data_IF_943145956780
#
_entry.id   IF_943145956780
#
_cell.length_a   1.000
_cell.length_b   1.000
_cell.length_c   1.000
_cell.angle_alpha   90.00
_cell.angle_beta   90.00
_cell.angle_gamma   90.00
#
_symmetry.space_group_name_H-M   'P 1'
#
loop_
_entity.id
_entity.type
_entity.pdbx_description
1 polymer ?
#
# COMPACT_ATOMS: atom_id res chain seq x y z
N UNK A 1 15.17 14.37 -0.79
CA UNK A 1 15.28 13.50 0.01
C UNK A 1 13.97 12.28 -0.48
N UNK A 2 15.15 11.30 -0.23
CA UNK A 2 14.43 10.05 -0.86
C UNK A 2 13.16 10.01 0.33
N UNK A 3 11.46 9.36 -0.40
CA UNK A 3 10.33 9.59 0.39
C UNK A 3 10.44 8.44 1.07
N UNK A 4 10.16 8.83 2.64
CA UNK A 4 9.47 7.93 3.38
C UNK A 4 8.33 7.29 3.65
N UNK A 5 8.23 6.18 3.68
CA UNK A 5 7.26 5.29 4.45
C UNK A 5 6.65 5.99 6.01
N UNK A 6 5.97 6.76 6.53
CA UNK A 6 5.85 6.97 7.95
C UNK A 6 5.36 5.90 8.82
N UNK A 7 4.43 4.99 8.49
CA UNK A 7 3.79 3.78 8.90
C UNK A 7 5.05 2.98 9.32
N UNK A 8 5.45 2.45 8.43
CA UNK A 8 6.85 1.83 8.14
C UNK A 8 7.98 2.03 9.54
N UNK A 9 8.08 3.24 9.63
CA UNK A 9 9.09 3.84 10.43
C UNK A 9 8.61 3.93 11.94
N UNK A 10 7.37 4.58 11.85
CA UNK A 10 6.30 4.46 13.38
C UNK A 10 6.97 2.86 13.92
N UNK A 11 6.26 2.09 12.99
CA UNK A 11 6.26 0.71 13.65
C UNK A 11 7.85 -0.18 13.83
N UNK A 12 9.03 0.08 13.00
CA UNK A 12 10.20 -0.08 13.41
C UNK A 12 10.74 0.88 14.33
N UNK A 13 9.97 1.46 14.70
CA UNK A 13 10.33 2.65 16.29
C UNK A 13 9.71 1.81 17.46
N UNK A 14 8.72 0.80 16.96
CA UNK A 14 8.18 0.24 18.31
C UNK A 14 6.89 1.49 18.70
N UNK A 15 6.63 2.55 17.90
CA UNK A 15 5.56 2.85 18.16
C UNK A 15 4.09 2.67 17.68
N UNK A 16 2.79 3.00 17.67
CA UNK A 16 2.10 2.35 17.34
C UNK A 16 1.62 3.29 15.98
N UNK A 17 1.06 2.77 15.18
CA UNK A 17 0.54 3.68 13.45
C UNK A 17 -1.39 3.67 13.76
N UNK A 18 -1.71 4.13 14.30
CA UNK A 18 -3.39 4.74 14.33
C UNK A 18 -3.61 4.57 13.24
N UNK A 19 -4.65 4.01 12.30
CA UNK A 19 -5.27 3.78 11.01
C UNK A 19 -6.68 3.80 11.30
N UNK A 20 -7.52 3.94 10.05
CA UNK A 20 -9.04 3.88 10.20
C UNK A 20 -9.48 3.12 8.34
N UNK A 21 -10.48 2.47 8.88
CA UNK A 21 -11.03 1.03 7.27
C UNK A 21 -12.04 2.41 6.74
N UNK A 22 -11.79 2.55 5.68
CA UNK A 22 -12.77 3.13 4.47
C UNK A 22 -14.26 1.90 4.36
N UNK A 23 -14.99 2.61 4.61
CA UNK A 23 -16.61 2.58 4.26
C UNK A 23 -17.43 2.79 2.90
N UNK A 24 -16.21 4.22 2.75
CA UNK A 24 -17.03 5.35 1.74
C UNK A 24 -16.40 5.50 0.75
N UNK A 25 -16.80 5.17 -0.58
CA UNK A 25 -16.24 5.64 -1.44
C UNK A 25 -16.28 7.18 -2.56
N UNK A 26 -16.12 7.87 -1.86
CA UNK A 26 -16.17 8.92 -2.09
C UNK A 26 -14.72 9.94 -2.10
N UNK A 27 -14.27 10.50 -2.85
CA UNK A 27 -12.94 10.87 -2.87
C UNK A 27 -12.59 12.63 -1.73
N UNK A 28 -13.84 13.46 -1.76
CA UNK A 28 -13.47 14.81 -0.97
C UNK A 28 -13.34 14.07 0.41
N UNK A 29 -14.54 12.83 0.62
CA UNK A 29 -14.45 12.35 2.11
C UNK A 29 -13.19 11.56 2.94
N UNK A 30 -13.04 10.60 1.60
CA UNK A 30 -11.33 9.48 2.05
C UNK A 30 -10.70 11.02 2.23
N UNK A 31 -10.36 11.99 1.10
CA UNK A 31 -9.37 12.83 1.72
C UNK A 31 -9.24 13.96 2.84
N UNK A 32 -10.63 14.12 3.64
CA UNK A 32 -10.90 14.48 4.78
C UNK A 32 -10.58 13.50 5.95
N UNK A 33 -11.02 12.52 5.39
CA UNK A 33 -10.74 11.26 6.83
C UNK A 33 -9.05 11.43 6.81
N UNK A 34 -8.03 11.28 5.87
CA UNK A 34 -6.88 10.76 5.55
C UNK A 34 -6.22 11.96 5.82
N UNK A 35 -6.65 13.06 6.28
CA UNK A 35 -6.14 14.24 6.50
C UNK A 35 -6.45 14.56 7.93
N UNK A 36 -7.30 13.78 9.01
CA UNK A 36 -7.91 13.82 9.87
C UNK A 36 -7.04 13.24 11.07
N UNK A 37 -5.84 13.43 10.77
CA UNK A 37 -4.74 12.90 11.87
C UNK A 37 -4.35 11.10 12.36
N UNK A 38 -4.86 10.45 11.11
CA UNK A 38 -4.79 9.44 11.09
C UNK A 38 -3.18 9.29 10.36
N UNK A 39 -2.71 7.63 10.45
CA UNK A 39 -1.11 7.68 10.28
C UNK A 39 -1.63 6.75 8.74
N UNK A 40 -2.44 6.45 8.83
CA UNK A 40 -3.23 5.15 7.30
C UNK A 40 -4.68 5.11 7.23
N UNK A 41 -5.13 4.78 6.05
CA UNK A 41 -6.24 4.71 5.34
C UNK A 41 -6.29 3.05 5.04
N UNK A 42 -7.28 2.15 5.08
CA UNK A 42 -7.60 1.33 4.58
C UNK A 42 -8.31 0.99 3.98
N UNK A 43 -8.00 0.99 2.81
CA UNK A 43 -9.11 0.09 1.43
C UNK A 43 -9.30 -1.40 1.38
N UNK A 44 -10.17 -1.84 1.31
CA UNK A 44 -10.38 -3.17 1.57
C UNK A 44 -10.91 -4.18 0.86
N UNK A 45 -10.10 -4.68 0.09
CA UNK A 45 -10.60 -5.59 -1.45
C UNK A 45 -10.98 -6.95 -0.65
N UNK A 46 -10.58 -7.77 0.55
CA UNK A 46 -10.89 -8.60 1.17
C UNK A 46 -12.53 -8.85 1.79
N UNK A 47 -12.98 -7.80 2.18
CA UNK A 47 -14.66 -7.62 2.77
C UNK A 47 -15.34 -6.47 1.88
N UNK A 48 -14.51 -5.36 2.01
CA UNK A 48 -14.79 -3.88 1.26
C UNK A 48 -15.45 -4.82 0.01
N UNK A 49 -16.34 -3.64 -0.25
CA UNK A 49 -16.90 -3.79 -1.97
C UNK A 49 -15.58 -2.93 -2.86
N UNK A 50 -14.89 -2.72 -2.78
CA UNK A 50 -13.76 -2.16 -3.33
C UNK A 50 -13.19 -3.40 -4.72
N UNK A 51 -13.61 -2.99 -5.42
CA UNK A 51 -12.41 -3.21 -6.77
C UNK A 51 -11.31 -2.51 -6.79
N UNK A 52 -10.17 -3.42 -7.43
CA UNK A 52 -8.75 -2.65 -7.39
C UNK A 52 -9.02 -1.34 -8.26
N UNK A 53 -9.29 -1.37 -9.45
CA UNK A 53 -9.74 0.04 -10.13
C UNK A 53 -10.23 1.36 -9.59
N UNK A 54 -11.21 1.01 -8.41
CA UNK A 54 -11.99 2.19 -7.98
C UNK A 54 -10.80 1.95 -6.94
N UNK A 55 -10.08 1.28 -6.13
CA UNK A 55 -8.73 1.65 -4.88
C UNK A 55 -7.72 2.64 -6.21
N UNK A 56 -7.27 2.39 -6.61
CA UNK A 56 -6.76 3.21 -8.26
C UNK A 56 -6.73 4.28 -8.38
N UNK A 57 -8.53 4.91 -8.45
CA UNK A 57 -8.86 5.63 -8.84
C UNK A 57 -8.82 7.06 -7.72
N UNK A 58 -9.46 6.01 -6.25
CA UNK A 58 -9.14 6.60 -5.04
C UNK A 58 -7.66 7.30 -4.82
N UNK A 59 -6.91 6.47 -4.57
CA UNK A 59 -5.31 6.57 -4.09
C UNK A 59 -4.99 8.02 -4.85
N UNK A 60 -5.23 7.97 -6.40
CA UNK A 60 -4.68 8.61 -7.42
C UNK A 60 -5.25 10.14 -6.98
N UNK A 61 -7.04 10.23 -6.56
CA UNK A 61 -7.03 11.45 -6.27
C UNK A 61 -7.89 12.05 -5.29
N UNK A 62 -6.21 11.04 -4.30
CA UNK A 62 -6.63 11.46 -2.38
C UNK A 62 -4.75 11.33 -2.44
N UNK A 63 -4.02 11.28 -3.64
CA UNK A 63 -2.96 11.73 -3.77
C UNK A 63 -1.90 13.00 -2.50
N UNK A 64 -0.75 13.08 -2.16
CA UNK A 64 -0.79 14.26 -0.80
C UNK A 64 -1.59 14.29 0.34
N UNK A 65 -2.35 13.43 0.28
CA UNK A 65 -2.69 13.54 2.29
C UNK A 65 -1.82 12.91 2.76
N UNK A 66 -2.58 13.49 4.32
CA UNK A 66 -1.36 12.94 5.30
C UNK A 66 -0.84 11.51 5.98
N UNK A 67 -2.36 10.56 5.38
CA UNK A 67 -2.40 9.50 6.11
C UNK A 67 -1.58 8.32 4.88
N UNK A 68 -1.13 7.53 5.23
CA UNK A 68 -0.83 6.25 3.75
C UNK A 68 -1.63 5.63 3.48
N UNK A 69 -2.30 5.65 2.44
CA UNK A 69 -3.18 4.06 2.16
C UNK A 69 -2.10 3.19 2.35
N UNK A 70 -3.33 2.47 2.44
CA UNK A 70 -2.95 0.59 2.91
C UNK A 70 -4.14 -0.44 2.06
N UNK A 71 -3.89 -1.41 1.47
CA UNK A 71 -4.64 -2.14 0.97
C UNK A 71 -4.65 -3.34 1.77
N UNK A 72 -5.73 -4.01 2.14
CA UNK A 72 -5.84 -5.49 2.43
C UNK A 72 -6.24 -5.87 1.22
N UNK A 73 -5.88 -7.00 0.62
CA UNK A 73 -5.71 -8.01 -0.51
C UNK A 73 -6.89 -8.87 -0.33
N UNK A 74 -7.20 -9.31 -1.29
CA UNK A 74 -8.17 -10.38 -1.51
C UNK A 74 -7.44 -11.60 -0.37
N UNK A 75 -6.09 -11.85 -0.96
CA UNK A 75 -5.75 -13.22 -0.55
C UNK A 75 -3.97 -12.84 -0.82
N UNK A 76 -3.41 -14.00 0.01
CA UNK A 76 -2.01 -14.43 -0.35
C UNK A 76 -1.77 -15.10 -1.60
N UNK A 77 -1.78 -13.80 -2.98
CA UNK A 77 -1.70 -14.23 -3.77
C UNK A 77 -0.96 -13.27 -4.63
N UNK A 78 0.19 -13.61 -5.72
CA UNK A 78 1.01 -12.66 -6.56
C UNK A 78 0.14 -11.92 -7.13
N UNK A 79 -0.36 -12.19 -7.98
CA UNK A 79 -1.62 -11.19 -8.71
C UNK A 79 -2.57 -10.02 -7.98
N UNK A 80 -2.72 -10.83 -6.91
CA UNK A 80 -3.64 -9.80 -5.67
C UNK A 80 -2.69 -8.32 -5.40
N UNK A 81 -1.50 -9.18 -4.63
CA UNK A 81 -0.22 -8.27 -4.11
C UNK A 81 0.00 -7.36 -4.90
N UNK A 82 0.48 -7.78 -6.30
CA UNK A 82 1.16 -7.13 -7.62
C UNK A 82 0.10 -5.86 -7.84
N UNK A 83 -1.16 -6.16 -8.54
CA UNK A 83 -1.99 -5.45 -8.51
C UNK A 83 -2.10 -3.88 -7.55
N UNK A 84 -2.19 -4.28 -6.26
CA UNK A 84 -2.93 -3.96 -4.95
C UNK A 84 -1.78 -2.52 -5.06
N UNK A 85 0.32 -3.24 -5.07
CA UNK A 85 1.34 -2.26 -5.34
C UNK A 85 0.97 -1.58 -5.87
N UNK A 86 0.29 -1.46 -7.33
CA UNK A 86 0.41 -0.97 -8.67
C UNK A 86 -0.74 0.19 -8.48
N UNK A 87 -1.24 0.42 -7.82
CA UNK A 87 -1.92 1.86 -7.01
C UNK A 87 -1.57 2.78 -6.61
N UNK A 88 0.03 2.27 -6.16
CA UNK A 88 0.13 3.07 -5.25
C UNK A 88 0.42 3.10 -4.31
N UNK A 89 -0.39 2.60 -3.10
CA UNK A 89 -0.41 2.03 -1.89
C UNK A 89 0.99 1.87 -1.28
N UNK A 90 0.71 2.55 -0.44
CA UNK A 90 2.43 2.29 1.09
C UNK A 90 2.75 0.97 1.54
N UNK A 91 1.58 -0.01 1.11
CA UNK A 91 1.52 -1.18 2.29
C UNK A 91 0.26 -1.64 1.72
N UNK A 92 0.68 -3.12 2.15
CA UNK A 92 -0.70 -4.23 1.84
C UNK A 92 -0.94 -4.86 3.75
N UNK A 93 -2.00 -5.04 3.32
CA UNK A 93 -2.48 -6.15 4.77
C UNK A 93 -2.71 -7.77 4.08
N UNK A 94 -1.89 -8.80 4.21
CA UNK A 94 -2.25 -9.80 3.62
C UNK A 94 -3.20 -10.86 4.57
N UNK A 95 -4.08 -11.25 4.12
CA UNK A 95 -5.21 -11.98 5.32
C UNK A 95 -4.59 -13.41 5.19
N UNK A 96 -5.07 -14.10 6.36
CA UNK A 96 -5.16 -15.42 6.66
C UNK A 96 -3.44 -16.32 6.53
N UNK A 97 -2.28 -15.26 6.77
CA UNK A 97 -1.12 -15.88 6.89
C UNK A 97 -0.91 -16.73 8.24
N UNK A 98 -0.67 -17.71 7.91
CA UNK A 98 -0.87 -18.95 8.92
C UNK A 98 0.56 -19.76 9.37
N UNK A 99 1.34 -19.97 7.90
CA UNK A 99 2.65 -20.70 8.31
C UNK A 99 3.78 -19.58 7.54
N UNK A 100 4.93 -20.00 8.08
CA UNK A 100 6.36 -19.05 7.62
C UNK A 100 6.31 -18.87 6.22
N UNK A 101 6.00 -19.74 5.10
CA UNK A 101 5.92 -20.12 4.00
C UNK A 101 5.53 -19.14 3.12
N UNK A 102 3.42 -19.00 3.69
CA UNK A 102 3.33 -18.10 3.75
C UNK A 102 3.68 -16.70 3.60
N UNK A 103 4.16 -16.50 4.59
CA UNK A 103 4.59 -15.20 4.94
C UNK A 103 5.87 -14.53 4.21
N UNK A 104 6.52 -15.77 3.83
CA UNK A 104 8.19 -15.60 2.79
C UNK A 104 7.52 -15.27 1.25
N UNK A 105 6.46 -15.81 1.17
CA UNK A 105 5.34 -15.42 -0.12
C UNK A 105 5.18 -14.37 -0.34
N UNK A 106 4.40 -13.74 0.96
CA UNK A 106 3.49 -12.10 0.44
C UNK A 106 4.85 -11.62 0.79
N UNK A 107 6.08 -11.67 1.19
CA UNK A 107 7.34 -10.79 1.16
C UNK A 107 7.77 -10.53 -0.57
N UNK A 108 7.98 -11.99 -0.77
CA UNK A 108 8.50 -12.14 -2.36
C UNK A 108 7.67 -11.82 -3.46
N UNK A 109 6.27 -11.62 -2.80
CA UNK A 109 5.08 -10.67 -4.04
C UNK A 109 5.46 -9.67 -4.13
N UNK A 110 5.80 -9.25 -2.88
CA UNK A 110 6.20 -7.28 -2.55
C UNK A 110 7.03 -6.93 -2.86
N UNK A 111 7.89 -7.54 -3.85
CA UNK A 111 9.39 -7.28 -3.96
C UNK A 111 9.74 -7.25 -5.39
N UNK A 112 10.20 -6.28 -5.74
CA UNK A 112 11.06 -6.05 -7.36
C UNK A 112 12.27 -7.20 -7.37
N UNK A 113 12.52 -7.81 -8.35
CA UNK A 113 14.18 -8.67 -8.47
C UNK A 113 15.32 -7.45 -7.76
N UNK A 114 16.10 -8.17 -7.48
CA UNK A 114 16.15 -9.49 -7.17
C UNK A 114 16.16 -10.06 -6.05
N UNK A 115 15.11 -9.76 -5.36
CA UNK A 115 14.65 -9.47 -3.71
C UNK A 115 13.61 -10.33 -3.76
N UNK A 116 12.53 -10.33 -4.73
CA UNK A 116 10.93 -10.83 -4.71
C UNK A 116 10.63 -11.17 -6.72
N UNK A 117 9.75 -11.34 -6.95
CA UNK A 117 8.89 -11.89 -7.38
C UNK A 117 7.59 -10.47 -8.16
N UNK A 118 7.65 -9.92 -7.93
CA UNK A 118 6.64 -8.46 -8.36
C UNK A 118 7.19 -8.23 -9.54
N UNK A 119 6.21 -8.10 -10.74
CA UNK A 119 6.12 -7.47 -11.92
C UNK A 119 6.65 -6.45 -12.31
N UNK A 120 7.30 -5.83 -12.99
CA UNK A 120 7.91 -4.59 -12.99
C UNK A 120 7.06 -3.66 -14.20
N UNK A 121 5.90 -2.42 -13.51
CA UNK A 121 5.00 -1.29 -13.67
C UNK A 121 5.40 -0.02 -12.74
N UNK A 122 6.22 0.48 -12.77
CA UNK A 122 6.64 1.44 -11.87
C UNK A 122 5.92 2.78 -11.95
N UNK A 123 5.35 3.18 -13.02
CA UNK A 123 4.50 4.48 -13.83
C UNK A 123 3.71 4.75 -13.06
N UNK A 124 2.96 4.10 -12.52
CA UNK A 124 1.32 4.18 -11.93
C UNK A 124 1.98 4.38 -10.08
N UNK A 125 2.39 3.74 -9.68
CA UNK A 125 2.99 3.55 -8.18
C UNK A 125 3.78 5.19 -7.74
N UNK A 126 4.61 4.96 -8.97
CA UNK A 126 5.20 6.94 -8.72
C UNK A 126 4.86 7.61 -8.94
N UNK A 127 3.96 7.85 -9.82
CA UNK A 127 3.10 8.92 -9.53
C UNK A 127 1.87 9.47 -8.55
N UNK A 128 1.76 8.24 -8.13
CA UNK A 128 1.21 8.12 -6.49
C UNK A 128 1.88 9.06 -5.37
N UNK A 129 3.04 8.64 -5.37
CA UNK A 129 4.51 8.51 -4.35
C UNK A 129 5.28 10.10 -4.72
N UNK A 130 4.63 10.50 -5.85
CA UNK A 130 5.01 12.15 -6.31
C UNK A 130 6.99 11.81 -6.54
N UNK A 131 7.20 10.61 -7.09
CA UNK A 131 7.93 10.73 -7.42
C UNK A 131 8.40 9.93 -9.03
N UNK A 132 9.78 9.92 -9.42
CA UNK A 132 10.12 9.15 -10.57
C UNK A 132 10.11 7.64 -10.49
N UNK A 133 9.61 7.15 -11.71
CA UNK A 133 9.81 5.41 -11.71
C UNK A 133 11.07 4.90 -11.74
N UNK A 134 11.74 5.77 -11.82
CA UNK A 134 13.23 5.41 -11.31
C UNK A 134 14.06 5.51 -10.07
N UNK A 135 13.15 6.62 -9.34
CA UNK A 135 13.21 6.93 -7.95
C UNK A 135 12.38 6.02 -6.83
N UNK A 136 11.43 5.32 -7.43
CA UNK A 136 10.32 4.52 -7.07
C UNK A 136 10.95 3.40 -7.44
N UNK A 137 11.50 2.59 -7.90
CA UNK A 137 12.42 1.64 -8.04
C UNK A 137 13.55 1.17 -7.25
N UNK A 138 13.91 2.63 -6.86
CA UNK A 138 15.22 2.23 -5.61
C UNK A 138 14.81 2.13 -4.50
N UNK A 139 13.38 2.70 -4.16
CA UNK A 139 13.17 3.08 -3.15
C UNK A 139 11.86 1.89 -2.28
N UNK A 140 11.08 1.17 -3.68
CA UNK A 140 9.85 0.56 -3.33
C UNK A 140 10.01 -0.84 -2.53
N UNK A 141 11.25 -1.15 -2.37
CA UNK A 141 11.28 -2.71 -2.50
C UNK A 141 11.75 -2.45 -0.27
N UNK A 142 12.47 -1.32 0.23
CA UNK A 142 12.38 -0.77 1.50
C UNK A 142 11.66 -0.16 2.24
N UNK A 143 10.72 0.46 0.82
CA UNK A 143 9.41 1.36 1.71
C UNK A 143 7.94 0.56 2.00
N UNK A 144 7.66 -0.37 1.42
CA UNK A 144 6.86 -0.82 1.07
C UNK A 144 6.34 -1.89 2.84
N UNK A 145 5.49 -1.29 3.12
CA UNK A 145 5.18 -2.12 4.27
C UNK A 145 4.10 -3.53 3.81
N UNK A 146 4.45 -4.50 4.49
CA UNK A 146 3.93 -6.12 4.27
C UNK A 146 3.48 -6.22 5.59
N UNK A 147 1.79 -6.04 5.78
CA UNK A 147 1.84 -7.20 6.97
C UNK A 147 1.06 -7.81 7.46
#
# INVERSE_FOLDING_TARGET
MALRNHVKAKLKSGKPAIGVTLSVMHPETIRTIANSGFDWVLYDTEHGPWSIETVNDMIQRTSGSTASPIVRVVWNDMNAIKRALDTGTYGIIVPWVSSREMAEDAVRYSRYPPEGLRGCAPGRPARAWGVSPEEYLEIANEEILVA
#
